data_IF_442774588676
#
_entry.id   IF_442774588676
#
_cell.length_a   1.000
_cell.length_b   1.000
_cell.length_c   1.000
_cell.angle_alpha   90.00
_cell.angle_beta   90.00
_cell.angle_gamma   90.00
#
_symmetry.space_group_name_H-M   'P 1'
#
loop_
_entity.id
_entity.type
_entity.pdbx_description
1 polymer ?
#
# COMPACT_ATOMS: atom_id res chain seq x y z
N UNK A 1 -9.06 28.27 17.73
CA UNK A 1 -8.35 27.00 17.54
C UNK A 1 -7.54 27.37 16.41
N UNK A 2 -5.91 27.42 16.94
CA UNK A 2 -4.78 27.60 15.84
C UNK A 2 -5.27 26.66 14.75
N UNK A 3 -4.69 27.07 13.75
CA UNK A 3 -4.61 26.31 12.13
C UNK A 3 -3.37 24.98 12.77
N UNK A 4 -2.05 25.51 13.50
CA UNK A 4 -0.96 24.76 13.98
C UNK A 4 -1.38 23.79 14.60
N UNK A 5 -2.46 24.13 15.92
CA UNK A 5 -2.37 22.83 16.59
C UNK A 5 -3.51 21.64 15.53
N UNK A 6 -4.09 22.21 14.72
CA UNK A 6 -4.83 20.82 14.00
C UNK A 6 -4.16 20.25 13.19
N UNK A 7 -2.73 21.19 12.42
CA UNK A 7 -1.82 20.57 11.56
C UNK A 7 -0.95 19.45 12.16
N UNK A 8 -0.78 19.48 13.38
CA UNK A 8 0.05 18.78 14.51
C UNK A 8 -0.98 17.81 14.54
N UNK A 9 -1.60 17.85 15.68
CA UNK A 9 -2.74 17.06 15.84
C UNK A 9 -3.02 15.84 14.35
N UNK A 10 -3.16 16.27 13.27
CA UNK A 10 -3.41 15.45 11.65
C UNK A 10 -1.90 14.80 11.57
N UNK A 11 -0.66 15.52 11.76
CA UNK A 11 0.43 14.82 11.99
C UNK A 11 1.00 13.66 13.16
N UNK A 12 -0.13 13.95 14.41
CA UNK A 12 0.03 12.94 15.29
C UNK A 12 -1.05 11.70 14.58
N UNK A 13 -1.94 11.78 13.68
CA UNK A 13 -2.63 10.51 13.76
C UNK A 13 -2.22 9.34 12.90
N UNK A 14 -1.47 8.07 13.42
CA UNK A 14 -1.33 7.02 13.33
C UNK A 14 -2.34 6.34 11.96
N UNK A 15 -2.02 6.87 11.08
CA UNK A 15 -3.82 6.15 9.61
C UNK A 15 -2.59 5.60 8.57
N UNK A 16 -3.41 5.22 8.07
CA UNK A 16 -2.84 4.45 6.70
C UNK A 16 -2.40 5.88 5.53
N UNK A 17 -1.72 5.66 4.92
CA UNK A 17 -0.99 6.31 3.83
C UNK A 17 -1.94 5.95 2.70
N UNK A 18 -2.45 6.90 1.62
CA UNK A 18 -3.12 6.40 0.09
C UNK A 18 -1.95 7.50 -0.85
N UNK A 19 -1.07 6.85 -1.93
CA UNK A 19 -0.24 7.37 -2.39
C UNK A 19 -1.18 8.46 -3.58
N UNK A 20 -2.18 7.26 -4.10
CA UNK A 20 -3.75 8.57 -4.83
C UNK A 20 -3.66 9.86 -4.43
N UNK A 21 -3.66 9.94 -3.09
CA UNK A 21 -4.24 11.49 -2.22
C UNK A 21 -2.53 12.53 -2.31
N UNK A 22 -2.37 13.44 -2.84
CA UNK A 22 -1.84 14.20 -3.08
C UNK A 22 -1.07 14.23 -1.75
N UNK A 23 -1.64 14.97 -0.51
CA UNK A 23 -1.17 15.20 1.08
C UNK A 23 -0.23 14.17 1.40
N UNK A 24 -1.02 12.91 1.35
CA UNK A 24 -0.23 11.40 1.73
C UNK A 24 1.08 11.15 0.86
N UNK A 25 1.14 11.65 -0.19
CA UNK A 25 2.43 11.24 -1.05
C UNK A 25 3.66 12.17 -0.02
N UNK A 26 3.04 13.06 0.15
CA UNK A 26 4.29 13.83 0.55
C UNK A 26 4.78 13.37 1.80
N UNK A 27 3.62 12.70 2.67
CA UNK A 27 4.41 12.23 4.03
C UNK A 27 4.89 10.82 3.81
N UNK A 28 4.69 9.99 2.47
CA UNK A 28 5.53 8.97 2.40
C UNK A 28 7.00 8.56 2.03
N UNK A 29 7.43 8.34 2.58
CA UNK A 29 9.26 8.02 2.60
C UNK A 29 9.02 7.42 1.77
N UNK A 30 9.93 7.38 0.55
CA UNK A 30 9.90 6.18 -0.28
C UNK A 30 11.99 5.09 -0.21
N UNK A 31 11.33 3.63 -0.74
CA UNK A 31 12.19 3.08 -0.51
C UNK A 31 13.03 3.03 1.28
N UNK A 32 11.78 3.21 2.07
CA UNK A 32 11.94 2.44 3.22
C UNK A 32 12.27 1.71 3.43
N UNK A 33 11.26 0.46 2.83
CA UNK A 33 11.43 -0.94 3.25
C UNK A 33 11.84 -1.74 1.79
N UNK A 34 13.06 -1.06 0.97
CA UNK A 34 13.76 -1.22 0.70
C UNK A 34 15.22 -2.65 1.27
N UNK A 35 14.81 -3.86 0.65
CA UNK A 35 15.92 -5.02 1.21
C UNK A 35 17.30 -3.97 0.90
N UNK A 36 18.57 -4.92 1.73
CA UNK A 36 19.87 -4.41 1.14
C UNK A 36 20.62 -4.09 -0.02
N UNK A 37 20.09 -5.65 -1.18
CA UNK A 37 20.41 -5.67 -2.44
C UNK A 37 19.49 -4.29 -3.22
N UNK A 38 18.79 -3.24 -2.92
CA UNK A 38 18.15 -2.50 -3.80
C UNK A 38 16.20 -2.92 -4.16
N UNK A 39 15.85 -4.45 -3.60
CA UNK A 39 14.86 -5.25 -3.45
C UNK A 39 13.55 -4.45 -3.12
N UNK A 40 12.46 -3.81 -3.86
CA UNK A 40 11.17 -3.59 -3.66
C UNK A 40 10.50 -5.08 -3.23
N UNK A 41 9.76 -5.10 -2.71
CA UNK A 41 9.22 -6.22 -2.16
C UNK A 41 8.13 -6.12 -2.82
N UNK A 42 7.20 -5.06 -3.00
CA UNK A 42 6.12 -4.72 -3.03
C UNK A 42 5.94 -4.41 -4.46
N UNK A 43 7.20 -4.04 -5.37
CA UNK A 43 7.18 -4.27 -7.05
C UNK A 43 7.32 -5.48 -7.41
N UNK A 44 7.87 -6.66 -6.38
CA UNK A 44 8.60 -7.94 -7.01
C UNK A 44 6.82 -8.39 -6.93
N UNK A 45 6.32 -8.45 -5.89
CA UNK A 45 4.85 -8.81 -5.79
C UNK A 45 4.22 -8.63 -6.80
N UNK A 46 3.80 -7.34 -6.92
CA UNK A 46 3.49 -6.84 -7.75
C UNK A 46 3.58 -7.48 -9.55
N UNK A 47 4.70 -7.34 -9.51
CA UNK A 47 5.07 -7.85 -11.03
C UNK A 47 5.06 -9.69 -10.73
N UNK A 48 4.89 -10.30 -10.15
CA UNK A 48 4.79 -11.41 -9.60
C UNK A 48 3.03 -11.66 -9.89
N UNK A 49 2.28 -10.77 -9.28
CA UNK A 49 0.88 -11.11 -9.73
C UNK A 49 0.10 -10.97 -11.18
N UNK A 50 1.26 -9.43 -11.18
CA UNK A 50 0.80 -9.67 -13.36
C UNK A 50 1.08 -10.92 -13.98
N UNK A 51 2.33 -11.21 -13.95
CA UNK A 51 3.06 -12.31 -14.80
C UNK A 51 1.79 -13.41 -14.94
N UNK A 52 1.12 -14.19 -13.41
CA UNK A 52 0.39 -14.96 -12.91
C UNK A 52 -0.56 -15.05 -13.97
N UNK A 53 -1.47 -13.37 -14.12
CA UNK A 53 -2.51 -13.15 -14.58
C UNK A 53 -2.39 -13.22 -15.85
N UNK A 54 -0.91 -13.00 -16.91
CA UNK A 54 -1.13 -13.42 -18.27
C UNK A 54 -0.30 -14.66 -18.66
N UNK A 55 -0.05 -15.33 -17.97
CA UNK A 55 0.53 -17.04 -18.17
C UNK A 55 -0.49 -17.75 -17.70
N UNK A 56 -1.32 -17.49 -16.75
CA UNK A 56 -1.83 -18.87 -16.32
C UNK A 56 -3.43 -18.64 -16.57
N UNK A 57 -4.32 -17.96 -17.50
CA UNK A 57 -5.43 -17.38 -17.51
C UNK A 57 -6.71 -17.45 -16.48
N UNK A 58 -5.36 -17.08 -15.16
CA UNK A 58 -6.12 -17.13 -13.41
C UNK A 58 -7.37 -15.79 -14.23
N UNK A 59 -8.17 -15.97 -13.69
CA UNK A 59 -9.56 -14.83 -13.92
C UNK A 59 -9.68 -14.10 -12.34
N UNK A 60 -8.57 -14.51 -11.34
CA UNK A 60 -9.09 -13.82 -10.22
C UNK A 60 -7.72 -14.58 -9.14
N UNK A 61 -7.22 -13.60 -8.26
CA UNK A 61 -6.63 -14.34 -7.21
C UNK A 61 -7.03 -13.55 -5.95
N UNK A 62 -7.24 -14.16 -4.92
CA UNK A 62 -7.28 -13.41 -3.73
C UNK A 62 -5.26 -13.78 -2.22
N UNK A 63 -5.41 -12.86 -1.79
CA UNK A 63 -4.38 -12.68 -0.94
C UNK A 63 -4.92 -12.62 0.53
N UNK A 64 -4.07 -13.41 1.35
CA UNK A 64 -4.33 -12.54 2.90
C UNK A 64 -2.68 -12.10 3.29
N UNK A 65 -2.63 -10.86 3.99
CA UNK A 65 -1.20 -10.08 4.89
C UNK A 65 -1.87 -10.20 6.55
N UNK A 66 -0.85 -10.37 7.05
CA UNK A 66 -0.92 -10.34 8.09
C UNK A 66 0.80 -9.83 8.48
N UNK A 67 0.31 -9.09 10.24
CA UNK A 67 1.56 -8.83 10.91
C UNK A 67 0.85 -7.47 11.77
N UNK A 68 2.44 -7.00 12.39
CA UNK A 68 1.60 -6.54 13.64
C UNK A 68 1.08 -5.36 13.32
N UNK A 69 0.29 -4.53 14.44
CA UNK A 69 -0.07 -2.98 14.08
C UNK A 69 0.85 -2.49 14.13
N UNK A 70 0.96 -1.34 13.25
CA UNK A 70 1.89 0.00 13.14
C UNK A 70 2.85 -0.22 12.60
N UNK A 71 2.85 -1.47 11.34
CA UNK A 71 4.06 -1.95 10.85
C UNK A 71 4.01 -0.95 9.42
N UNK A 72 2.97 -0.58 9.12
CA UNK A 72 2.76 0.04 7.85
C UNK A 72 2.21 -0.97 6.94
N UNK A 73 1.62 -1.72 7.12
CA UNK A 73 0.93 -2.88 5.90
C UNK A 73 -0.32 -2.21 5.31
N UNK A 74 -0.76 -1.16 5.67
CA UNK A 74 -1.97 -0.89 5.04
C UNK A 74 -1.62 0.35 4.19
N UNK A 75 -0.89 0.90 4.72
CA UNK A 75 0.15 1.89 3.67
C UNK A 75 0.70 1.20 2.20
N UNK A 76 1.88 0.04 2.50
CA UNK A 76 2.27 -0.48 1.62
C UNK A 76 1.28 -1.53 0.71
N UNK A 77 -0.03 -1.91 1.25
CA UNK A 77 -0.94 -2.75 0.55
C UNK A 77 -1.69 -1.54 -0.20
N UNK A 78 -2.19 -0.40 0.09
CA UNK A 78 -2.51 1.00 -0.86
C UNK A 78 -1.64 1.10 -2.45
N UNK A 79 -0.25 1.18 -1.47
CA UNK A 79 0.93 1.14 -2.88
C UNK A 79 0.76 -0.05 -3.40
N UNK A 80 0.71 -1.64 -3.22
CA UNK A 80 0.78 -2.22 -4.05
C UNK A 80 -0.57 -2.18 -4.84
N UNK A 81 -2.10 -1.84 -4.48
CA UNK A 81 -2.90 -1.87 -5.37
C UNK A 81 -2.83 -0.83 -6.47
N UNK A 82 -2.62 1.06 -5.68
CA UNK A 82 -2.22 1.78 -7.09
C UNK A 82 -0.86 1.03 -7.69
N UNK A 83 0.00 0.15 -7.46
CA UNK A 83 0.74 -0.69 -9.14
C UNK A 83 0.22 -1.19 -9.94
N UNK A 84 -1.00 -2.49 -9.37
CA UNK A 84 -1.16 -3.30 -9.60
C UNK A 84 -2.45 -2.83 -10.76
N UNK A 85 -3.33 -1.29 -9.86
CA UNK A 85 -4.10 -0.40 -11.18
C UNK A 85 -3.88 -0.20 -12.01
N UNK A 86 -2.22 0.67 -11.88
CA UNK A 86 -1.79 1.48 -13.15
C UNK A 86 -1.09 0.19 -14.52
N UNK A 87 -1.16 -1.29 -14.00
CA UNK A 87 -1.07 -2.08 -14.31
C UNK A 87 -2.21 -2.99 -15.56
N UNK A 88 -3.38 -2.39 -15.23
CA UNK A 88 -4.58 -2.62 -15.18
C UNK A 88 -5.53 -3.29 -14.83
N UNK A 89 -5.28 -3.97 -13.17
CA UNK A 89 -5.74 -4.96 -13.00
C UNK A 89 -7.00 -4.21 -11.64
N UNK A 90 -8.37 -4.88 -11.17
CA UNK A 90 -9.27 -4.26 -10.57
C UNK A 90 -8.80 -5.34 -9.45
N UNK A 91 -8.48 -4.17 -8.38
CA UNK A 91 -8.35 -4.51 -7.00
C UNK A 91 -9.74 -4.23 -5.81
N UNK A 92 -9.59 -5.00 -5.20
CA UNK A 92 -10.62 -5.39 -3.80
C UNK A 92 -9.94 -5.39 -3.06
N UNK A 93 -10.12 -4.66 -1.56
CA UNK A 93 -9.31 -4.62 -0.39
C UNK A 93 -10.49 -4.93 0.61
N UNK A 94 -9.99 -5.36 1.42
CA UNK A 94 -11.42 -5.77 2.57
C UNK A 94 -10.03 -5.71 4.10
N UNK A 95 -10.29 -4.80 4.80
CA UNK A 95 -9.97 -5.10 6.03
C UNK A 95 -10.58 -5.88 6.68
N UNK A 96 -10.17 -7.12 7.76
CA UNK A 96 -10.28 -7.86 8.39
C UNK A 96 -10.61 -7.61 9.87
N UNK A 97 -9.91 -6.75 10.01
CA UNK A 97 -9.95 -5.84 11.72
C UNK A 97 -11.42 -4.96 12.08
N UNK A 98 -11.95 -4.27 10.76
CA UNK A 98 -13.56 -4.09 11.11
C UNK A 98 -14.40 -4.97 10.78
N UNK A 99 -14.16 -6.13 10.54
CA UNK A 99 -15.40 -7.30 10.58
C UNK A 99 -15.41 -7.53 11.74
#
# INVERSE_FOLDING_TARGET
MSQELLTFRKSLDDRPLDSAIAGDRELYVQDLHLQQDGIDPIRLLADQIHCDQLLVDKVGASYLFTGQRGTGKTTELNRLRQILISKGAHVYSVDLAEY
#
